data_IF_078929311266
#
_entry.id   IF_078929311266
#
_cell.length_a   1.000
_cell.length_b   1.000
_cell.length_c   1.000
_cell.angle_alpha   90.00
_cell.angle_beta   90.00
_cell.angle_gamma   90.00
#
_symmetry.space_group_name_H-M   'P 1'
#
loop_
_entity.id
_entity.type
_entity.pdbx_description
1 polymer ?
#
# COMPACT_ATOMS: atom_id res chain seq x y z
N UNK A 1 -8.77 7.28 -1.55
CA UNK A 1 -7.97 5.92 -1.62
C UNK A 1 -6.78 6.26 -0.55
N UNK A 2 -6.30 7.04 -0.82
CA UNK A 2 -5.04 7.22 0.49
C UNK A 2 -3.64 6.58 0.06
N UNK A 3 -3.54 6.23 -1.24
CA UNK A 3 -2.36 6.00 -2.27
C UNK A 3 -2.08 6.56 -3.07
N UNK A 4 -0.73 6.80 -3.37
CA UNK A 4 0.36 7.41 -4.02
C UNK A 4 0.04 6.72 -5.59
N UNK A 5 -0.82 7.40 -6.57
CA UNK A 5 -0.79 6.83 -8.02
C UNK A 5 0.78 7.30 -8.86
N UNK A 6 1.54 6.14 -9.09
CA UNK A 6 2.55 6.88 -10.16
C UNK A 6 2.09 7.14 -11.54
N UNK A 7 3.11 7.77 -12.37
CA UNK A 7 2.69 8.38 -13.52
C UNK A 7 3.02 6.94 -14.33
N UNK A 8 3.79 6.05 -14.23
CA UNK A 8 3.81 5.02 -14.85
C UNK A 8 2.85 4.15 -14.71
N UNK A 9 1.74 4.06 -13.63
CA UNK A 9 0.90 3.44 -13.38
C UNK A 9 -0.52 4.11 -13.83
N UNK A 10 -0.26 5.41 -14.17
CA UNK A 10 -1.27 6.19 -15.12
C UNK A 10 -1.51 6.03 -16.52
N UNK A 11 0.16 5.76 -17.06
CA UNK A 11 0.75 5.44 -18.35
C UNK A 11 -0.35 4.07 -18.98
N UNK A 12 0.58 3.52 -17.65
CA UNK A 12 -0.09 1.84 -17.58
C UNK A 12 -1.61 1.77 -17.83
N UNK A 13 -2.37 2.42 -16.85
CA UNK A 13 -3.81 2.16 -17.05
C UNK A 13 -4.26 2.83 -18.30
N UNK A 14 -3.73 4.10 -18.82
CA UNK A 14 -4.23 4.24 -20.29
C UNK A 14 -3.81 2.96 -21.49
N UNK A 15 -2.18 2.78 -21.31
CA UNK A 15 -2.19 1.73 -22.97
C UNK A 15 -2.51 0.17 -22.49
N UNK A 16 -2.94 -0.20 -21.50
CA UNK A 16 -3.28 -1.51 -21.21
C UNK A 16 -4.58 -1.71 -21.46
N UNK A 17 -5.41 -0.62 -20.62
CA UNK A 17 -7.01 -0.79 -20.88
C UNK A 17 -7.08 -0.58 -22.71
N UNK A 18 -6.39 0.26 -23.29
CA UNK A 18 -6.34 0.73 -24.75
C UNK A 18 -6.13 -0.74 -25.62
N UNK A 19 -5.27 -1.48 -25.11
CA UNK A 19 -4.80 -2.85 -25.86
C UNK A 19 -6.05 -3.66 -25.54
N UNK A 20 -6.34 -3.87 -24.45
CA UNK A 20 -6.70 -5.37 -23.39
C UNK A 20 -8.28 -5.03 -23.29
N UNK A 21 -9.01 -4.13 -22.96
CA UNK A 21 -10.26 -3.93 -23.13
C UNK A 21 -10.91 -2.93 -23.97
N UNK A 22 -11.64 -3.65 -24.96
CA UNK A 22 -12.19 -3.49 -26.13
C UNK A 22 -13.62 -3.06 -26.04
N UNK A 23 -14.06 -3.45 -25.06
CA UNK A 23 -15.75 -3.56 -24.43
C UNK A 23 -15.74 -2.19 -24.35
N UNK A 24 -14.63 -1.33 -23.61
CA UNK A 24 -14.71 0.34 -22.59
C UNK A 24 -13.77 0.98 -23.82
N UNK A 25 -14.83 2.63 -23.63
CA UNK A 25 -14.09 3.99 -23.83
C UNK A 25 -12.67 4.40 -23.13
N UNK A 26 -12.06 5.28 -23.23
CA UNK A 26 -11.45 6.18 -22.55
C UNK A 26 -12.09 7.39 -22.36
N UNK A 27 -11.87 7.58 -21.51
CA UNK A 27 -11.12 7.87 -20.34
C UNK A 27 -11.82 6.90 -19.36
N UNK A 28 -12.80 6.17 -18.99
CA UNK A 28 -13.86 5.89 -17.99
C UNK A 28 -12.99 4.53 -17.74
N UNK A 29 -12.69 3.51 -18.94
CA UNK A 29 -11.57 2.33 -18.44
C UNK A 29 -10.53 2.37 -17.93
N UNK A 30 -9.73 3.52 -18.16
CA UNK A 30 -8.36 4.03 -17.39
C UNK A 30 -8.58 4.27 -16.50
N UNK A 31 -9.81 5.55 -16.03
CA UNK A 31 -10.05 5.94 -14.41
C UNK A 31 -10.27 4.21 -13.67
N UNK A 32 -11.10 3.47 -13.89
CA UNK A 32 -11.55 2.57 -13.20
C UNK A 32 -10.80 1.61 -12.68
N UNK A 33 -9.73 1.32 -13.83
CA UNK A 33 -8.50 0.52 -13.33
C UNK A 33 -7.38 0.87 -11.93
N UNK A 34 -7.71 2.51 -11.99
CA UNK A 34 -6.62 3.21 -11.37
C UNK A 34 -7.35 3.15 -9.80
N UNK A 35 -9.07 3.30 -9.88
CA UNK A 35 -10.01 3.20 -8.94
C UNK A 35 -9.73 1.64 -8.53
N UNK A 36 -9.65 0.52 -8.80
CA UNK A 36 -9.56 -0.65 -8.48
C UNK A 36 -8.26 -1.12 -7.61
N UNK A 37 -6.83 -0.81 -8.32
CA UNK A 37 -5.77 -0.81 -8.15
C UNK A 37 -5.76 -0.06 -6.65
N UNK A 38 -6.21 1.31 -6.71
CA UNK A 38 -5.55 1.93 -5.58
C UNK A 38 -6.68 1.40 -3.91
N UNK A 39 -8.06 0.89 -4.75
CA UNK A 39 -8.72 0.39 -3.47
C UNK A 39 -8.07 -0.91 -3.23
N UNK A 40 -7.85 -1.57 -4.05
CA UNK A 40 -7.02 -2.77 -3.40
C UNK A 40 -5.85 -2.56 -2.56
N UNK A 41 -4.81 -1.96 -3.18
CA UNK A 41 -3.70 -1.61 -1.91
C UNK A 41 -4.15 -0.55 -0.63
N UNK A 42 -5.42 0.24 -0.74
CA UNK A 42 -5.75 0.75 0.55
C UNK A 42 -6.51 -0.90 1.35
N UNK A 43 -7.29 -1.44 0.96
CA UNK A 43 -7.36 -2.70 1.98
C UNK A 43 -6.20 -3.56 2.22
N UNK A 44 -5.31 -3.18 1.42
CA UNK A 44 -4.12 -4.33 1.81
C UNK A 44 -3.37 -3.63 2.94
N UNK A 45 -3.40 -2.40 2.84
CA UNK A 45 -2.51 -1.34 3.65
C UNK A 45 -3.49 -1.11 5.19
N UNK A 46 -4.33 -1.14 5.33
CA UNK A 46 -5.39 -2.37 6.77
C UNK A 46 -5.29 -3.28 7.06
N UNK A 47 -4.73 -4.30 6.19
CA UNK A 47 -4.67 -5.33 6.77
C UNK A 47 -3.36 -5.71 6.82
N UNK A 48 -3.37 -7.05 7.66
CA UNK A 48 -1.83 -7.66 8.05
C UNK A 48 -1.28 -7.92 7.04
N UNK A 49 0.08 -7.82 6.64
CA UNK A 49 0.78 -8.25 5.77
C UNK A 49 1.11 -9.90 5.62
N UNK A 50 0.48 -10.68 4.44
CA UNK A 50 0.74 -11.91 4.27
C UNK A 50 1.65 -12.91 5.54
N UNK A 51 2.58 -12.30 5.08
CA UNK A 51 4.04 -13.33 6.02
C UNK A 51 3.71 -12.82 7.91
N UNK A 52 3.22 -11.82 7.72
CA UNK A 52 2.87 -12.38 9.58
C UNK A 52 1.28 -12.88 10.30
N UNK A 53 0.13 -12.34 9.14
CA UNK A 53 -0.79 -13.34 9.22
C UNK A 53 -0.21 -15.07 9.19
N UNK A 54 0.64 -15.30 8.47
CA UNK A 54 1.07 -17.08 8.54
C UNK A 54 1.82 -17.63 9.89
N UNK A 55 2.65 -16.36 10.26
CA UNK A 55 3.38 -16.48 11.36
C UNK A 55 2.16 -16.59 12.81
N UNK A 56 1.46 -15.55 12.56
CA UNK A 56 0.13 -15.43 13.85
C UNK A 56 -0.27 -16.69 13.68
N UNK A 57 -1.25 -17.37 12.48
CA UNK A 57 -1.56 -18.69 12.50
C UNK A 57 -0.47 -19.90 12.96
N UNK A 58 0.47 -19.69 13.06
CA UNK A 58 1.59 -20.83 13.11
C UNK A 58 1.91 -20.56 14.72
N UNK A 59 2.19 -19.57 15.31
CA UNK A 59 1.80 -19.46 16.88
C UNK A 59 0.34 -20.26 17.86
N UNK A 60 -0.52 -19.53 16.76
CA UNK A 60 -1.31 -20.25 17.30
C UNK A 60 -1.52 -21.59 17.29
N UNK A 61 -1.25 -22.29 16.07
CA UNK A 61 -1.03 -23.61 16.01
C UNK A 61 -0.25 -24.20 17.19
N UNK A 62 1.08 -23.72 17.53
CA UNK A 62 1.78 -23.91 18.43
C UNK A 62 1.69 -24.33 19.90
N UNK A 63 0.93 -22.62 20.21
CA UNK A 63 0.05 -22.77 21.45
C UNK A 63 -0.60 -23.40 21.73
N UNK A 64 -1.67 -24.38 20.69
CA UNK A 64 -2.90 -25.25 21.10
C UNK A 64 -2.05 -26.55 21.28
N UNK A 65 -0.64 -26.67 20.57
CA UNK A 65 0.05 -28.40 20.93
C UNK A 65 1.13 -28.08 22.07
N UNK A 66 1.36 -26.80 22.47
CA UNK A 66 1.51 -26.82 23.88
C UNK A 66 0.87 -26.87 24.88
N UNK A 67 -0.48 -26.74 24.64
CA UNK A 67 -1.59 -26.72 25.84
C UNK A 67 -2.09 -28.38 25.67
N UNK A 68 -1.89 -28.96 24.62
CA UNK A 68 -2.07 -30.35 24.84
C UNK A 68 -0.85 -31.20 25.35
N UNK A 69 0.20 -30.84 25.19
CA UNK A 69 1.62 -31.54 25.77
C UNK A 69 1.30 -31.16 27.06
N UNK A 70 1.02 -30.16 27.64
CA UNK A 70 1.46 -30.21 29.42
C UNK A 70 0.42 -30.25 30.12
N UNK A 71 -0.44 -31.06 29.25
CA UNK A 71 -1.61 -32.34 30.78
C UNK A 71 -0.63 -33.43 30.54
N UNK A 72 0.38 -33.38 29.73
CA UNK A 72 0.93 -35.28 29.40
C UNK A 72 2.13 -35.51 30.52
N UNK A 73 2.87 -36.50 30.57
CA UNK A 73 3.43 -36.92 31.95
C UNK A 73 4.58 -37.58 31.96
N UNK A 74 4.85 -38.14 30.23
CA UNK A 74 5.56 -38.29 29.94
C UNK A 74 7.22 -37.79 28.97
N UNK A 75 8.76 -38.14 29.85
CA UNK A 75 9.92 -37.76 29.29
C UNK A 75 10.04 -37.55 27.93
N UNK A 76 9.18 -37.68 26.97
CA UNK A 76 8.75 -37.43 25.28
C UNK A 76 8.49 -35.88 25.27
N UNK A 77 7.10 -35.86 26.18
CA UNK A 77 6.55 -34.62 25.92
C UNK A 77 6.89 -33.35 26.74
N UNK A 78 8.18 -33.79 27.72
CA UNK A 78 8.54 -32.80 28.57
C UNK A 78 9.59 -32.05 27.49
N UNK A 79 10.77 -32.95 26.80
CA UNK A 79 11.58 -32.27 25.54
C UNK A 79 10.79 -31.38 24.87
N UNK A 80 9.81 -32.38 23.83
CA UNK A 80 9.08 -31.76 22.83
C UNK A 80 8.71 -30.16 23.25
N UNK A 81 7.67 -30.24 24.56
CA UNK A 81 7.24 -28.80 25.32
C UNK A 81 8.48 -27.88 25.18
N UNK A 82 9.49 -28.41 25.97
CA UNK A 82 10.55 -27.38 25.53
C UNK A 82 11.29 -26.54 24.35
N UNK A 83 11.58 -28.05 23.19
CA UNK A 83 11.83 -27.43 22.36
C UNK A 83 10.68 -25.83 21.51
N UNK A 84 9.22 -26.30 21.65
CA UNK A 84 8.37 -25.78 21.40
C UNK A 84 8.48 -24.66 22.09
N UNK A 85 8.07 -24.22 23.36
CA UNK A 85 8.94 -23.23 24.13
C UNK A 85 9.58 -22.34 23.09
N UNK A 86 10.85 -22.88 22.98
CA UNK A 86 12.02 -22.02 22.23
C UNK A 86 11.78 -21.51 20.87
N UNK A 87 10.56 -22.35 20.12
CA UNK A 87 10.77 -21.92 18.42
C UNK A 87 9.60 -21.31 18.71
N UNK A 88 8.43 -20.88 20.04
CA UNK A 88 7.20 -20.09 20.04
C UNK A 88 7.79 -18.60 20.65
N UNK A 89 8.90 -18.79 21.22
CA UNK A 89 9.39 -17.61 21.83
C UNK A 89 10.82 -16.99 20.66
N UNK A 90 11.17 -17.87 19.91
CA UNK A 90 11.72 -17.14 18.57
C UNK A 90 10.67 -16.36 17.49
N UNK A 91 9.40 -17.09 17.62
CA UNK A 91 8.80 -16.82 16.71
C UNK A 91 7.94 -15.69 16.97
N UNK A 92 7.71 -15.75 18.26
CA UNK A 92 7.10 -14.27 19.00
C UNK A 92 7.83 -12.93 18.96
N UNK A 93 9.37 -12.92 18.83
CA UNK A 93 10.42 -12.03 18.59
C UNK A 93 10.20 -11.65 17.58
N UNK A 94 10.42 -12.51 16.22
CA UNK A 94 10.04 -12.36 15.41
C UNK A 94 9.10 -11.53 14.81
N UNK A 95 7.77 -11.58 15.53
CA UNK A 95 6.65 -10.94 15.00
C UNK A 95 6.58 -9.91 15.56
N UNK A 96 6.84 -9.90 16.85
CA UNK A 96 7.06 -8.50 17.59
C UNK A 96 7.60 -7.19 16.92
N UNK A 97 8.93 -7.85 15.91
CA UNK A 97 10.04 -6.87 15.14
C UNK A 97 8.95 -6.31 14.20
N UNK A 98 8.64 -7.40 13.33
CA UNK A 98 7.87 -7.16 12.66
C UNK A 98 6.84 -6.21 12.51
N UNK A 99 5.86 -6.30 13.34
CA UNK A 99 4.89 -5.52 14.13
C UNK A 99 5.42 -4.29 14.26
N UNK A 100 6.34 -3.65 15.07
CA UNK A 100 6.80 -2.01 15.03
C UNK A 100 7.45 -1.81 14.00
N UNK A 101 8.05 -2.59 13.05
CA UNK A 101 8.67 -1.86 11.83
C UNK A 101 6.87 -1.52 11.36
N UNK A 102 5.67 -2.47 10.77
CA UNK A 102 4.63 -2.09 10.47
C UNK A 102 3.79 -0.92 10.74
N UNK A 103 4.04 -0.74 12.20
CA UNK A 103 3.54 0.28 12.73
C UNK A 103 3.97 1.33 12.52
N UNK A 104 5.17 1.89 12.63
CA UNK A 104 5.69 3.09 12.02
C UNK A 104 5.75 3.21 10.72
N UNK A 105 5.29 2.00 9.77
CA UNK A 105 5.18 2.53 8.43
C UNK A 105 3.97 2.70 7.92
N UNK A 106 3.01 2.52 9.05
CA UNK A 106 1.88 2.80 8.81
C UNK A 106 1.32 4.13 9.20
N UNK A 107 1.88 4.46 10.36
CA UNK A 107 1.90 5.91 11.04
C UNK A 107 2.65 7.11 9.92
N UNK A 108 3.32 6.47 9.14
CA UNK A 108 4.35 7.71 8.42
C UNK A 108 3.00 7.48 7.31
N UNK A 109 2.55 6.84 6.99
CA UNK A 109 1.45 6.68 5.58
C UNK A 109 0.82 7.69 5.97
N UNK A 110 -0.25 7.21 7.66
CA UNK A 110 -1.39 8.00 7.62
C UNK A 110 -1.23 9.77 8.03
N UNK A 111 -0.25 9.50 8.70
CA UNK A 111 0.65 10.79 9.08
C UNK A 111 0.73 12.01 7.80
N UNK A 112 1.46 11.48 6.57
CA UNK A 112 1.31 11.99 5.54
C UNK A 112 0.08 12.16 4.60
N UNK A 113 -0.63 11.15 4.47
CA UNK A 113 -2.41 11.14 3.88
C UNK A 113 -3.09 12.37 4.44
N UNK A 114 -3.29 12.43 6.28
CA UNK A 114 -3.84 13.36 6.97
C UNK A 114 -3.36 15.06 6.18
N UNK A 115 -1.99 15.02 6.43
CA UNK A 115 -1.63 16.56 6.08
C UNK A 115 -1.86 16.31 4.68
N UNK A 116 -1.83 16.20 3.73
CA UNK A 116 -2.29 15.90 1.90
C UNK A 116 -4.28 16.41 2.23
N UNK A 117 -4.81 15.10 3.06
CA UNK A 117 -6.00 16.08 3.01
C UNK A 117 -6.86 17.55 3.61
N UNK A 118 -5.61 17.99 5.03
CA UNK A 118 -6.11 18.93 5.67
C UNK A 118 -5.68 20.31 4.60
N UNK A 119 -4.09 20.01 3.22
CA UNK A 119 -4.10 21.11 2.62
C UNK A 119 -5.25 21.08 1.31
N UNK A 120 -5.66 19.88 0.98
CA UNK A 120 -6.95 20.01 -0.07
C UNK A 120 -8.06 20.94 0.48
N UNK A 121 -8.04 20.78 1.86
CA UNK A 121 -9.41 21.17 2.50
C UNK A 121 -9.02 22.89 2.41
N UNK A 122 -7.73 23.21 2.59
CA UNK A 122 -7.49 24.56 2.61
C UNK A 122 -7.53 25.17 1.63
N UNK A 123 -6.89 24.44 0.50
CA UNK A 123 -7.19 25.11 -1.04
C UNK A 123 -8.53 25.47 -1.58
N UNK A 124 -9.10 24.12 -1.12
CA UNK A 124 -11.02 24.28 -1.29
C UNK A 124 -11.45 25.46 -0.69
N UNK A 125 -11.04 26.09 0.19
CA UNK A 125 -11.44 27.29 1.25
C UNK A 125 -11.18 28.27 0.59
N UNK A 126 -9.56 28.37 0.13
CA UNK A 126 -9.09 29.37 -0.83
C UNK A 126 -10.03 29.72 -2.58
N UNK A 127 -10.27 28.53 -2.85
CA UNK A 127 -11.39 28.48 -3.69
C UNK A 127 -12.72 29.10 -3.54
N UNK A 128 -13.25 28.75 -2.50
CA UNK A 128 -14.51 29.46 -2.18
C UNK A 128 -14.13 30.74 -1.66
N UNK A 129 -12.79 31.43 -1.19
CA UNK A 129 -12.67 32.70 -0.31
C UNK A 129 -12.80 33.37 -1.95
N UNK A 130 -12.40 32.87 -2.85
CA UNK A 130 -11.77 33.82 -4.18
C UNK A 130 -12.85 34.12 -5.02
N UNK A 131 -14.44 32.86 -4.88
CA UNK A 131 -15.79 33.42 -5.61
C UNK A 131 -16.03 34.14 -5.12
N UNK A 132 -15.85 34.74 -3.58
CA UNK A 132 -16.72 35.65 -2.66
C UNK A 132 -15.87 36.66 -2.56
N UNK A 133 -14.79 36.75 -2.99
CA UNK A 133 -13.90 37.94 -3.23
C UNK A 133 -13.59 38.76 -1.71
N UNK A 134 -13.37 37.20 -0.91
CA UNK A 134 -12.92 37.87 0.42
C UNK A 134 -11.55 38.11 0.50
N UNK A 135 -10.92 38.81 0.02
CA UNK A 135 -9.51 38.92 0.19
C UNK A 135 -8.71 39.05 1.16
N UNK A 136 -9.19 39.07 2.20
CA UNK A 136 -8.56 39.00 3.60
C UNK A 136 -8.41 37.52 4.14
N UNK A 137 -9.59 35.92 3.80
CA UNK A 137 -9.52 34.96 3.95
C UNK A 137 -8.57 34.83 3.07
N UNK A 138 -8.36 35.22 1.79
CA UNK A 138 -7.48 34.92 0.87
C UNK A 138 -6.36 34.54 0.82
N UNK A 139 -5.82 36.18 1.67
CA UNK A 139 -4.32 36.09 2.20
C UNK A 139 -4.06 35.05 3.22
N UNK A 140 -5.08 35.12 4.40
CA UNK A 140 -4.30 33.80 5.45
C UNK A 140 -4.30 32.95 4.83
N UNK A 141 -4.90 32.16 4.32
CA UNK A 141 -5.01 30.82 3.19
C UNK A 141 -3.40 30.56 2.37
N UNK A 142 -3.47 31.76 1.91
CA UNK A 142 -2.30 31.80 0.84
C UNK A 142 -0.86 31.98 1.38
N UNK A 143 -0.80 32.96 2.64
CA UNK A 143 0.53 33.29 2.86
C UNK A 143 0.65 32.71 4.12
N UNK A 144 -0.32 31.99 4.70
CA UNK A 144 -0.02 31.35 6.07
C UNK A 144 -0.25 29.90 5.82
N UNK A 145 -1.82 29.52 6.04
CA UNK A 145 -1.97 27.79 6.39
C UNK A 145 -1.29 26.92 5.24
N UNK A 146 -1.63 27.54 4.07
CA UNK A 146 -1.14 26.28 2.59
C UNK A 146 0.31 26.29 2.89
N UNK A 147 1.44 27.71 2.86
CA UNK A 147 2.89 27.46 2.89
C UNK A 147 2.83 26.67 4.52
N UNK A 148 2.36 26.39 5.08
CA UNK A 148 2.81 25.85 6.42
C UNK A 148 2.51 24.54 6.25
N UNK A 149 1.32 24.09 5.77
CA UNK A 149 1.19 22.46 5.36
C UNK A 149 2.45 21.82 4.43
N UNK A 150 2.07 22.78 3.05
CA UNK A 150 3.14 22.18 2.26
C UNK A 150 4.81 22.01 2.84
N UNK A 151 5.38 22.89 3.66
CA UNK A 151 6.56 22.74 4.42
C UNK A 151 6.38 21.29 5.23
N UNK A 152 5.19 21.08 5.81
CA UNK A 152 4.89 19.82 7.01
C UNK A 152 4.63 18.46 6.20
N UNK A 153 3.83 18.60 4.84
CA UNK A 153 3.94 17.54 3.81
C UNK A 153 5.32 17.26 3.43
N UNK A 154 6.23 18.12 2.69
CA UNK A 154 7.50 17.59 2.36
C UNK A 154 8.45 16.86 3.40
N UNK A 155 8.41 17.79 4.70
CA UNK A 155 9.13 16.79 6.16
C UNK A 155 8.42 15.47 6.43
N UNK A 156 6.90 15.27 6.13
CA UNK A 156 6.37 14.06 6.24
C UNK A 156 7.17 12.81 5.12
N UNK A 157 6.83 13.12 3.77
CA UNK A 157 7.52 12.55 2.24
C UNK A 157 8.95 12.60 2.33
N UNK A 158 9.47 13.13 3.42
CA UNK A 158 10.95 13.05 3.34
C UNK A 158 11.29 11.88 4.52
N UNK A 159 10.70 11.30 5.55
CA UNK A 159 10.49 10.62 6.55
C UNK A 159 9.87 9.54 5.75
N UNK A 160 8.95 9.42 4.66
CA UNK A 160 8.59 8.30 3.97
C UNK A 160 9.45 7.70 2.83
N UNK A 161 10.08 8.34 2.09
CA UNK A 161 11.42 8.11 1.43
C UNK A 161 12.13 6.91 1.86
N UNK A 162 12.15 6.49 3.24
CA UNK A 162 12.81 5.55 3.33
C UNK A 162 11.99 4.56 2.61
N UNK A 163 13.02 3.35 2.42
CA UNK A 163 12.41 2.05 1.71
C UNK A 163 11.14 1.03 2.80
N UNK A 164 10.08 1.34 2.08
CA UNK A 164 9.02 0.86 3.19
C UNK A 164 9.10 -0.93 2.62
N UNK A 165 9.07 -1.83 3.78
CA UNK A 165 9.21 -2.97 3.45
C UNK A 165 7.92 -3.95 3.71
N UNK A 166 7.51 -3.99 4.11
CA UNK A 166 6.14 -4.27 4.82
C UNK A 166 4.57 -3.71 4.32
N UNK A 167 4.65 -1.95 4.12
CA UNK A 167 3.52 -1.54 3.30
C UNK A 167 4.02 -1.05 2.54
N UNK A 168 2.87 -1.77 1.39
CA UNK A 168 2.72 -1.01 -0.23
C UNK A 168 1.87 0.18 -0.41
N UNK A 169 2.26 1.46 -0.43
CA UNK A 169 1.47 2.57 -0.89
C UNK A 169 1.48 3.27 -2.05
N UNK A 170 1.94 2.41 -2.80
CA UNK A 170 2.06 3.14 -4.15
C UNK A 170 1.16 1.83 -5.09
N UNK A 171 0.66 2.90 -6.15
CA UNK A 171 0.10 1.96 -7.36
C UNK A 171 1.40 2.35 -8.15
N UNK A 172 2.01 1.43 -8.55
CA UNK A 172 2.50 1.02 -9.98
C UNK A 172 1.90 0.44 -11.31
N UNK A 173 2.88 0.32 -12.40
CA UNK A 173 2.68 -0.53 -13.70
C UNK A 173 1.82 -2.33 -13.45
N UNK A 174 2.84 -2.64 -12.37
CA UNK A 174 2.33 -4.08 -12.01
C UNK A 174 1.06 -4.10 -11.31
N UNK A 175 0.62 -3.68 -10.31
CA UNK A 175 -0.69 -3.23 -9.87
C UNK A 175 -1.67 -3.06 -10.99
N UNK A 176 -1.71 -2.46 -11.77
CA UNK A 176 -2.69 -2.03 -13.19
C UNK A 176 -2.56 -3.47 -13.81
N UNK A 177 -1.45 -4.29 -13.98
CA UNK A 177 -1.42 -4.87 -14.97
C UNK A 177 -2.29 -6.38 -14.30
N UNK A 178 -1.91 -6.45 -13.17
CA UNK A 178 -2.64 -7.41 -12.28
C UNK A 178 -4.63 -6.95 -12.46
N UNK A 179 -4.62 -6.01 -12.44
CA UNK A 179 -6.36 -5.69 -12.50
C UNK A 179 -6.59 -5.95 -14.18
N UNK A 180 -5.75 -5.54 -14.93
CA UNK A 180 -6.26 -5.89 -16.25
C UNK A 180 -5.82 -7.44 -16.46
N UNK A 181 -4.88 -8.08 -16.08
CA UNK A 181 -5.04 -9.72 -16.18
C UNK A 181 -6.46 -10.28 -15.49
N UNK A 182 -6.87 -9.62 -14.23
CA UNK A 182 -8.01 -10.49 -13.74
C UNK A 182 -9.48 -9.92 -14.42
N UNK A 183 -9.71 -8.93 -15.14
CA UNK A 183 -10.35 -8.61 -16.05
C UNK A 183 -10.56 -9.58 -17.63
N UNK A 184 -9.43 -9.51 -17.72
CA UNK A 184 -9.40 -10.26 -19.20
C UNK A 184 -9.18 -11.59 -19.53
N UNK A 185 -8.51 -12.17 -17.99
CA UNK A 185 -7.82 -13.33 -18.19
C UNK A 185 -6.57 -13.54 -18.89
N UNK A 186 -5.73 -12.50 -19.08
CA UNK A 186 -4.53 -12.62 -19.70
C UNK A 186 -3.47 -12.37 -18.74
N UNK A 187 -2.38 -13.69 -18.78
CA UNK A 187 -1.13 -13.06 -18.11
C UNK A 187 -0.79 -12.10 -17.65
N UNK A 188 -0.44 -11.61 -16.82
CA UNK A 188 0.72 -10.12 -16.60
C UNK A 188 2.05 -10.96 -17.57
N UNK A 189 2.37 -12.01 -17.22
CA UNK A 189 3.67 -12.08 -17.73
C UNK A 189 3.70 -11.65 -19.52
N UNK A 190 2.11 -11.77 -20.20
CA UNK A 190 2.40 -12.16 -21.61
C UNK A 190 2.22 -10.30 -22.25
N UNK A 191 1.85 -9.46 -20.77
CA UNK A 191 1.55 -8.25 -20.84
C UNK A 191 2.91 -7.19 -20.49
N UNK A 192 3.57 -7.70 -19.70
CA UNK A 192 4.77 -7.31 -19.64
C UNK A 192 5.74 -7.61 -20.50
N UNK A 193 5.62 -8.91 -21.12
CA UNK A 193 6.98 -9.28 -22.34
C UNK A 193 6.82 -8.58 -23.36
N UNK A 194 5.73 -7.82 -24.09
CA UNK A 194 5.45 -6.67 -25.52
C UNK A 194 6.12 -6.16 -24.97
N UNK A 195 6.68 -5.72 -24.11
CA UNK A 195 7.54 -4.26 -23.86
C UNK A 195 9.02 -4.57 -24.14
N UNK A 196 9.29 -5.93 -23.91
CA UNK A 196 10.83 -6.16 -24.15
C UNK A 196 11.13 -6.55 -25.28
N UNK A 197 10.19 -7.15 -25.68
CA UNK A 197 10.15 -7.54 -27.50
C UNK A 197 10.42 -6.33 -28.25
N UNK A 198 9.14 -5.46 -28.08
CA UNK A 198 9.35 -4.44 -28.85
C UNK A 198 10.77 -3.41 -29.02
N UNK A 199 11.01 -3.23 -28.00
CA UNK A 199 12.52 -2.62 -27.85
C UNK A 199 13.39 -3.28 -28.36
N UNK A 200 13.54 -4.66 -28.28
CA UNK A 200 14.61 -5.72 -29.02
C UNK A 200 14.56 -5.54 -30.67
N UNK A 201 13.30 -5.15 -31.17
CA UNK A 201 12.65 -4.96 -32.91
C UNK A 201 12.75 -3.63 -33.30
N UNK A 202 13.19 -2.89 -32.09
CA UNK A 202 14.01 -1.24 -32.94
C UNK A 202 15.39 -1.28 -32.41
N UNK A 203 16.35 -1.90 -32.67
CA UNK A 203 17.51 -2.45 -32.35
C UNK A 203 18.05 -3.21 -33.84
N UNK A 204 17.45 -3.56 -34.63
CA UNK A 204 17.12 -4.11 -35.32
C UNK A 204 17.23 -4.02 -36.86
#
# INVERSE_FOLDING_TARGET
HGVDITDAAIIAAARLSQRYITDRQLPDKAIDLIDEAASRIRMEMDSKPELMDKMERRMIQMKIEREALSKETDKAAAARLQDLNTELAELEKEFSDLLEVWNAEKASVFGVQQVKEELEKVRQELEVARRNSDLGRMSELQYGQIPELEQKLEAAQQAEDQEKTLLRSKVGEEEIAEIVSRWTGIPVSRMLAGEREKLLQMEQ
#
